data_IF_759937585613
#
_entry.id   IF_759937585613
#
_cell.length_a   1.000
_cell.length_b   1.000
_cell.length_c   1.000
_cell.angle_alpha   90.00
_cell.angle_beta   90.00
_cell.angle_gamma   90.00
#
_symmetry.space_group_name_H-M   'P 1'
#
loop_
_entity.id
_entity.type
_entity.pdbx_description
1 polymer ?
#
# COMPACT_ATOMS: atom_id res chain seq x y z
N UNK A 1 7.15 1.05 -10.70
CA UNK A 1 6.12 1.22 -12.08
C UNK A 1 6.78 0.14 -13.15
N UNK A 2 7.38 -0.06 -13.62
CA UNK A 2 7.53 -1.05 -14.64
C UNK A 2 7.22 -2.49 -13.94
N UNK A 3 7.84 -2.58 -13.48
CA UNK A 3 7.50 -4.36 -12.92
C UNK A 3 5.95 -4.48 -12.36
N UNK A 4 4.96 -3.53 -12.02
CA UNK A 4 3.92 -4.15 -11.56
C UNK A 4 2.83 -3.59 -13.18
N UNK A 5 3.38 -3.10 -13.99
CA UNK A 5 2.35 -2.95 -15.01
C UNK A 5 2.46 -4.49 -15.80
N UNK A 6 3.94 -5.44 -15.85
CA UNK A 6 4.01 -6.09 -16.59
C UNK A 6 3.41 -7.46 -15.80
N UNK A 7 3.36 -7.08 -14.64
CA UNK A 7 3.00 -8.39 -13.62
C UNK A 7 1.20 -8.09 -13.92
N UNK A 8 0.33 -6.93 -13.69
CA UNK A 8 -0.95 -7.06 -13.85
C UNK A 8 -1.54 -7.26 -15.53
N UNK A 9 -0.59 -7.04 -16.29
CA UNK A 9 -0.65 -7.54 -17.68
C UNK A 9 -0.90 -8.99 -17.85
N UNK A 10 0.65 -9.24 -17.21
CA UNK A 10 0.52 -10.69 -17.58
C UNK A 10 -0.45 -11.78 -17.00
N UNK A 11 -0.75 -11.50 -15.42
CA UNK A 11 -1.99 -12.46 -14.61
C UNK A 11 -3.36 -11.66 -15.22
N UNK A 12 -3.58 -11.11 -16.20
CA UNK A 12 -5.02 -10.63 -16.70
C UNK A 12 -5.77 -10.09 -15.25
N UNK A 13 -5.15 -9.21 -14.46
CA UNK A 13 -5.79 -8.23 -13.34
C UNK A 13 -6.15 -7.43 -13.68
N UNK A 14 -7.46 -6.29 -13.43
CA UNK A 14 -7.08 -5.59 -13.21
C UNK A 14 -6.75 -4.29 -12.22
N UNK A 15 -5.93 -3.12 -12.27
CA UNK A 15 -5.40 -3.00 -11.48
C UNK A 15 -6.34 -2.14 -10.18
N UNK A 16 -7.62 -1.46 -10.95
CA UNK A 16 -8.38 -1.06 -10.14
C UNK A 16 -9.39 -1.96 -8.93
N UNK A 17 -8.97 -3.08 -9.54
CA UNK A 17 -9.48 -4.26 -8.04
C UNK A 17 -8.59 -4.76 -7.47
N UNK A 18 -7.81 -3.80 -6.78
CA UNK A 18 -7.20 -4.27 -5.49
C UNK A 18 -7.56 -2.88 -4.75
N UNK A 19 -7.86 -3.80 -3.73
CA UNK A 19 -8.49 -2.93 -2.33
C UNK A 19 -6.87 -2.13 -1.64
N UNK A 20 -5.98 -3.17 -1.07
CA UNK A 20 -5.03 -2.84 -0.41
C UNK A 20 -3.58 -2.95 -1.21
N UNK A 21 -2.90 -2.21 -0.56
CA UNK A 21 -1.13 -2.00 -1.37
C UNK A 21 -0.94 -2.04 0.12
N UNK A 22 -0.13 -3.18 0.30
CA UNK A 22 0.85 -3.52 1.69
C UNK A 22 2.52 -3.06 1.26
N UNK A 23 2.66 -1.99 1.43
CA UNK A 23 3.66 -1.30 0.76
C UNK A 23 5.48 -1.39 1.42
N UNK A 24 6.16 -0.80 0.51
CA UNK A 24 7.80 -1.47 1.14
C UNK A 24 8.16 -0.30 2.20
N UNK A 25 7.59 0.84 1.71
CA UNK A 25 7.60 2.05 2.62
C UNK A 25 8.48 2.26 4.06
N UNK A 26 9.69 2.27 3.79
CA UNK A 26 11.03 2.54 4.83
C UNK A 26 11.15 3.25 5.72
N UNK A 27 10.28 4.38 5.36
CA UNK A 27 10.14 6.12 6.50
C UNK A 27 11.07 6.91 5.49
N UNK A 28 11.75 6.63 4.15
CA UNK A 28 12.74 7.41 3.45
C UNK A 28 12.11 8.49 2.87
N UNK A 29 12.55 9.52 3.08
CA UNK A 29 12.28 11.03 2.32
C UNK A 29 12.26 10.79 0.87
N UNK A 30 12.48 10.27 0.20
CA UNK A 30 13.10 10.13 -1.29
C UNK A 30 12.54 8.90 -1.61
N UNK A 31 12.46 7.60 -1.20
CA UNK A 31 12.09 6.45 -1.74
C UNK A 31 10.62 5.94 -1.55
N UNK A 32 10.08 6.35 -0.31
CA UNK A 32 8.70 6.47 -0.22
C UNK A 32 7.85 7.09 -0.89
N UNK A 33 7.76 8.77 -1.05
CA UNK A 33 7.16 9.21 -2.27
C UNK A 33 7.55 8.81 -3.66
N UNK A 34 8.20 7.95 -4.33
CA UNK A 34 8.75 7.48 -5.66
C UNK A 34 7.81 6.18 -5.49
N UNK A 35 8.08 5.34 -4.60
CA UNK A 35 6.92 4.51 -4.26
C UNK A 35 5.97 4.45 -4.07
N UNK A 36 4.68 5.46 -3.41
CA UNK A 36 3.54 5.76 -3.99
C UNK A 36 3.12 6.37 -4.90
N UNK A 37 3.76 7.11 -5.73
CA UNK A 37 3.25 7.49 -7.19
C UNK A 37 3.96 6.36 -8.28
N UNK A 38 4.50 5.82 -8.14
CA UNK A 38 4.62 4.41 -8.47
C UNK A 38 3.10 3.92 -8.56
N UNK A 39 3.03 3.35 -7.15
CA UNK A 39 1.53 3.40 -6.98
C UNK A 39 0.53 3.81 -7.68
N UNK A 40 0.22 5.13 -7.31
CA UNK A 40 -0.76 6.06 -7.85
C UNK A 40 -1.13 6.18 -9.22
N UNK A 41 0.38 5.93 -10.14
CA UNK A 41 0.27 5.49 -11.29
C UNK A 41 -0.77 4.20 -12.20
N UNK A 42 -0.41 2.99 -11.20
CA UNK A 42 -0.32 1.82 -11.77
C UNK A 42 -2.22 1.72 -11.33
N UNK A 43 -2.31 1.80 -9.89
CA UNK A 43 -4.04 1.64 -9.37
C UNK A 43 -4.84 2.73 -9.31
N UNK A 44 -4.71 3.62 -9.39
CA UNK A 44 -5.42 4.90 -9.07
C UNK A 44 -6.13 5.39 -10.43
N UNK A 45 -5.39 5.32 -11.30
CA UNK A 45 -5.89 6.17 -12.54
C UNK A 45 -7.25 5.29 -12.91
N UNK A 46 -8.25 5.92 -13.15
CA UNK A 46 -9.55 5.49 -13.39
C UNK A 46 -10.35 5.30 -13.01
N UNK A 47 -9.79 4.83 -10.91
CA UNK A 47 -10.26 4.41 -10.31
C UNK A 47 -11.58 4.78 -9.40
N UNK A 48 -12.81 4.21 -9.02
CA UNK A 48 -13.93 4.99 -8.55
C UNK A 48 -14.11 4.67 -6.83
N UNK A 49 -13.19 3.78 -6.38
CA UNK A 49 -13.30 3.16 -5.02
C UNK A 49 -11.84 3.90 -4.55
N UNK A 50 -11.40 3.87 -3.24
CA UNK A 50 -10.39 4.14 -2.46
C UNK A 50 -9.46 3.18 -2.68
N UNK A 51 -7.97 3.51 -2.60
CA UNK A 51 -7.17 2.32 -2.67
C UNK A 51 -6.45 2.43 -0.78
N UNK A 52 -6.49 1.59 -0.42
CA UNK A 52 -5.86 1.12 0.91
C UNK A 52 -4.57 1.35 0.75
N UNK A 53 -3.42 2.17 1.31
CA UNK A 53 -2.30 1.48 1.57
C UNK A 53 -1.93 1.27 3.17
N UNK A 54 -0.76 0.24 3.40
CA UNK A 54 0.00 -0.03 4.07
C UNK A 54 1.33 -0.36 4.24
N UNK A 55 1.65 -0.32 5.54
CA UNK A 55 2.99 -0.86 6.13
C UNK A 55 3.49 -1.41 7.26
N UNK A 56 3.74 -2.71 7.57
CA UNK A 56 4.19 -3.35 8.59
C UNK A 56 5.31 -2.79 9.32
N UNK A 57 6.29 -2.16 8.53
CA UNK A 57 7.54 -1.79 9.04
C UNK A 57 7.43 -0.14 10.25
N UNK A 58 6.30 0.12 9.58
CA UNK A 58 5.83 1.22 10.90
C UNK A 58 5.20 0.92 12.41
N UNK A 59 4.95 -0.11 12.67
CA UNK A 59 4.38 -1.32 13.43
C UNK A 59 5.86 -1.95 14.36
N UNK A 60 6.58 -2.64 13.68
CA UNK A 60 7.46 -3.82 14.07
C UNK A 60 9.10 -3.40 13.19
N UNK A 61 9.18 -1.82 12.69
CA UNK A 61 10.46 -1.76 12.11
C UNK A 61 10.85 -2.69 10.71
N UNK A 62 11.84 -2.50 10.50
CA UNK A 62 12.60 -3.06 8.96
C UNK A 62 12.84 -4.45 9.06
N UNK A 63 12.56 -5.10 9.22
CA UNK A 63 13.18 -6.50 9.56
C UNK A 63 14.47 -6.94 8.50
N UNK A 64 14.61 -6.37 7.31
CA UNK A 64 15.38 -6.69 6.63
C UNK A 64 15.01 -7.34 5.20
N UNK A 65 15.78 -8.67 5.64
CA UNK A 65 15.82 -9.39 4.90
C UNK A 65 14.58 -10.41 4.78
N UNK A 66 13.83 -10.34 6.09
CA UNK A 66 12.47 -10.96 6.56
C UNK A 66 11.20 -10.02 5.97
N UNK A 67 11.46 -8.72 5.63
CA UNK A 67 10.74 -8.07 5.46
C UNK A 67 9.43 -8.38 4.34
N UNK A 68 9.83 -8.96 3.55
CA UNK A 68 8.66 -9.39 2.67
C UNK A 68 7.62 -10.27 3.32
N UNK A 69 8.28 -11.40 4.34
CA UNK A 69 7.69 -12.49 5.65
C UNK A 69 6.44 -11.83 6.18
N UNK A 70 7.37 -10.52 6.88
CA UNK A 70 6.46 -9.97 7.81
C UNK A 70 4.69 -8.88 7.49
N UNK A 71 5.27 -8.52 5.93
CA UNK A 71 3.89 -8.14 5.20
C UNK A 71 3.23 -8.95 4.95
N UNK A 72 3.54 -10.20 4.19
CA UNK A 72 2.72 -10.95 4.00
C UNK A 72 1.96 -11.75 5.17
N UNK A 73 2.97 -11.64 6.49
CA UNK A 73 2.38 -12.24 7.46
C UNK A 73 0.94 -11.28 7.75
N UNK A 74 0.73 -9.93 7.90
CA UNK A 74 0.01 -9.07 7.97
C UNK A 74 -0.91 -9.06 7.41
N UNK A 75 -0.93 -9.55 5.61
CA UNK A 75 -1.51 -9.30 4.71
C UNK A 75 -2.83 -10.47 5.45
N UNK A 76 -1.94 -11.66 5.67
CA UNK A 76 -2.79 -12.83 5.59
C UNK A 76 -3.58 -12.41 7.15
N UNK A 77 -3.19 -12.10 8.15
CA UNK A 77 -3.71 -11.65 9.45
C UNK A 77 -5.19 -10.47 8.81
N UNK A 78 -5.00 -9.69 8.34
CA UNK A 78 -6.46 -8.90 7.93
C UNK A 78 -6.85 -9.20 7.15
N UNK A 79 -6.57 -10.19 6.26
CA UNK A 79 -7.79 -11.49 5.43
C UNK A 79 -8.62 -12.14 6.54
N UNK A 80 -8.00 -12.42 7.23
CA UNK A 80 -8.33 -13.72 7.92
C UNK A 80 -9.41 -13.26 9.29
N UNK A 81 -8.90 -11.64 9.84
CA UNK A 81 -9.72 -10.76 10.84
C UNK A 81 -10.91 -9.94 9.70
N UNK A 82 -10.82 -10.00 8.80
CA UNK A 82 -11.97 -9.29 7.66
C UNK A 82 -11.47 -7.67 8.16
N UNK A 83 -10.22 -7.17 8.23
CA UNK A 83 -10.11 -6.20 8.80
C UNK A 83 -8.63 -5.76 8.06
N UNK A 84 -8.49 -4.39 7.74
CA UNK A 84 -6.79 -4.07 7.68
C UNK A 84 -6.90 -3.62 9.14
N UNK A 85 -5.33 -4.38 9.51
CA UNK A 85 -4.27 -3.51 10.39
C UNK A 85 -3.61 -2.18 10.60
N UNK A 86 -3.55 -1.47 11.01
CA UNK A 86 -3.52 0.23 10.83
C UNK A 86 -1.77 0.33 11.07
N UNK A 87 -1.39 0.95 10.47
CA UNK A 87 -0.14 1.40 10.47
C UNK A 87 0.00 2.55 11.41
N UNK A 88 1.11 2.96 12.35
CA UNK A 88 1.35 4.12 13.06
C UNK A 88 2.50 5.26 12.52
N UNK A 89 2.27 6.32 13.47
CA UNK A 89 3.30 7.21 13.10
C UNK A 89 2.74 7.93 11.82
N UNK A 90 2.09 7.42 11.02
CA UNK A 90 1.57 8.38 9.98
C UNK A 90 0.98 9.74 10.46
N UNK A 91 0.88 11.18 9.36
CA UNK A 91 0.40 12.04 9.85
C UNK A 91 0.37 13.06 9.10
N UNK A 92 0.42 13.16 7.94
CA UNK A 92 0.69 13.91 6.37
C UNK A 92 1.48 12.82 5.41
N UNK A 93 0.76 13.06 4.04
CA UNK A 93 1.49 13.37 3.03
C UNK A 93 1.00 14.35 2.31
N UNK A 94 2.45 14.51 1.13
CA UNK A 94 2.17 15.77 0.02
C UNK A 94 1.54 14.70 -1.50
N UNK A 95 1.29 13.35 -1.72
CA UNK A 95 0.87 12.73 -2.73
C UNK A 95 -0.15 12.83 -3.04
N UNK A 96 -0.76 13.77 -4.30
CA UNK A 96 -1.83 13.78 -4.76
C UNK A 96 -2.66 13.03 -4.70
N UNK A 97 -2.73 11.60 -4.48
CA UNK A 97 -3.74 10.75 -5.05
C UNK A 97 -4.43 10.46 -3.05
N UNK A 98 -3.49 10.83 -2.00
CA UNK A 98 -3.70 10.94 -0.72
C UNK A 98 -4.83 12.49 -0.44
N UNK A 99 -4.11 13.28 -1.40
CA UNK A 99 -4.79 14.40 -0.84
C UNK A 99 -5.57 14.58 -1.38
N UNK A 100 -6.36 14.44 -2.62
CA UNK A 100 -7.13 13.96 -3.62
C UNK A 100 -7.99 12.87 -2.98
N UNK A 101 -7.47 11.84 -1.96
CA UNK A 101 -8.80 10.91 -1.94
C UNK A 101 -8.60 9.83 -2.64
N UNK A 102 -7.96 9.61 -3.68
CA UNK A 102 -8.02 8.41 -4.25
C UNK A 102 -7.18 7.44 -3.55
N UNK A 103 -6.76 7.82 -2.39
CA UNK A 103 -5.48 6.70 -1.87
C UNK A 103 -5.71 7.11 -0.64
N UNK A 104 -5.86 6.41 0.52
CA UNK A 104 -5.60 6.53 1.88
C UNK A 104 -4.84 5.62 2.78
N UNK A 105 -3.57 5.97 3.92
CA UNK A 105 -3.26 5.09 4.15
C UNK A 105 -3.86 4.75 5.65
N UNK A 106 -3.78 3.47 5.90
CA UNK A 106 -4.55 2.70 7.14
C UNK A 106 -4.48 3.14 8.21
N UNK A 107 -4.86 4.17 8.90
CA UNK A 107 -4.53 4.51 10.69
C UNK A 107 -5.26 4.31 11.41
N UNK A 108 -6.22 3.50 11.25
CA UNK A 108 -7.57 3.25 11.88
C UNK A 108 -7.93 1.67 11.51
N UNK A 109 -8.61 0.61 11.84
CA UNK A 109 -8.39 -0.42 11.56
C UNK A 109 -10.39 -0.44 10.76
N UNK A 110 -10.15 -1.03 9.44
CA UNK A 110 -10.62 -0.58 8.84
C UNK A 110 -11.28 -1.79 8.25
N UNK A 111 -12.69 -2.24 8.10
CA UNK A 111 -13.86 -3.39 8.17
C UNK A 111 -13.03 -3.98 6.58
#
# INVERSE_FOLDING_TARGET
KVCLDDLYRECGVQPSTVDFVEAHATGTKVGDPEELYAVDSVFCTGRQELLYVGSCKSNIGHGETTSGLCSIVKVLLSMEGDILLPNIHFSKSNIDAIVEGRMAVVTDVIP
#
